data_IF_745805784657
#
_entry.id   IF_745805784657
#
_cell.length_a   1.000
_cell.length_b   1.000
_cell.length_c   1.000
_cell.angle_alpha   90.00
_cell.angle_beta   90.00
_cell.angle_gamma   90.00
#
_symmetry.space_group_name_H-M   'P 1'
#
loop_
_entity.id
_entity.type
_entity.pdbx_description
1 polymer ?
#
# COMPACT_ATOMS: atom_id res chain seq x y z
N UNK A 1 -3.25 -29.86 12.27
CA UNK A 1 -4.17 -28.78 13.30
C UNK A 1 -2.97 -27.21 12.67
N UNK A 2 -1.63 -27.91 13.34
CA UNK A 2 -0.77 -26.69 13.18
C UNK A 2 -0.70 -25.73 12.59
N UNK A 3 -0.47 -26.45 10.76
CA UNK A 3 -0.56 -25.78 9.43
C UNK A 3 -1.83 -25.13 9.28
N UNK A 4 -2.74 -26.04 9.98
CA UNK A 4 -4.68 -24.71 9.91
C UNK A 4 -4.35 -23.47 10.68
N UNK A 5 -3.62 -23.43 11.67
CA UNK A 5 -3.34 -22.05 12.52
C UNK A 5 -2.60 -21.24 12.28
N UNK A 6 -1.50 -21.85 11.59
CA UNK A 6 -0.58 -20.65 11.15
C UNK A 6 -0.76 -19.96 9.98
N UNK A 7 -2.15 -21.11 8.76
CA UNK A 7 -2.80 -19.99 7.94
C UNK A 7 -3.73 -19.06 8.35
N UNK A 8 -4.67 -19.46 9.18
CA UNK A 8 -5.66 -18.47 10.08
C UNK A 8 -5.10 -17.37 10.22
N UNK A 9 -3.84 -17.46 11.23
CA UNK A 9 -2.84 -16.00 11.68
C UNK A 9 -2.40 -15.03 10.52
N UNK A 10 -2.04 -15.57 9.39
CA UNK A 10 -1.74 -14.92 8.20
C UNK A 10 -2.91 -14.44 7.43
N UNK A 11 -3.71 -14.89 7.29
CA UNK A 11 -4.88 -14.45 7.55
C UNK A 11 -5.54 -13.34 7.94
N UNK A 12 -5.29 -13.48 9.56
CA UNK A 12 -5.88 -12.07 9.87
C UNK A 12 -4.75 -11.39 10.19
N UNK A 13 -3.61 -11.63 10.12
CA UNK A 13 -2.79 -10.36 9.97
C UNK A 13 -2.72 -9.51 8.24
N UNK A 14 -3.08 -10.25 7.46
CA UNK A 14 -3.33 -9.47 6.24
C UNK A 14 -4.80 -8.48 6.47
N UNK A 15 -6.00 -9.40 7.53
CA UNK A 15 -6.56 -8.42 7.40
C UNK A 15 -6.53 -7.19 8.35
N UNK A 16 -5.73 -7.71 9.69
CA UNK A 16 -5.36 -6.06 10.30
C UNK A 16 -4.77 -5.41 9.34
N UNK A 17 -4.06 -5.63 8.49
CA UNK A 17 -2.81 -4.85 7.49
C UNK A 17 -3.69 -3.56 6.57
N UNK A 18 -4.35 -4.70 5.95
CA UNK A 18 -5.10 -3.80 5.23
C UNK A 18 -6.38 -3.12 5.73
N UNK A 19 -7.20 -3.17 7.18
CA UNK A 19 -7.45 -2.38 7.87
C UNK A 19 -6.86 -0.86 8.17
N UNK A 20 -5.94 -1.33 8.57
CA UNK A 20 -5.07 -0.28 8.86
C UNK A 20 -4.25 0.44 7.96
N UNK A 21 -3.68 0.11 6.57
CA UNK A 21 -3.66 0.59 5.40
C UNK A 21 -4.63 1.65 5.19
N UNK A 22 -5.86 0.90 4.86
CA UNK A 22 -7.38 1.76 4.88
C UNK A 22 -6.97 3.15 5.16
N UNK A 23 -7.39 3.30 6.71
CA UNK A 23 -7.12 4.44 7.39
C UNK A 23 -6.26 5.33 7.27
N UNK A 24 -5.21 4.51 6.86
CA UNK A 24 -3.85 5.88 6.51
C UNK A 24 -4.27 6.71 5.89
N UNK A 25 -4.80 6.59 4.89
CA UNK A 25 -5.55 7.53 3.70
C UNK A 25 -5.48 8.49 4.56
N UNK A 26 -7.01 8.29 5.42
CA UNK A 26 -7.22 9.26 6.21
C UNK A 26 -6.32 9.91 6.85
N UNK A 27 -5.68 9.41 8.17
CA UNK A 27 -4.96 9.79 8.82
C UNK A 27 -3.95 10.89 8.29
N UNK A 28 -3.36 10.49 6.76
CA UNK A 28 -2.78 11.02 6.07
C UNK A 28 -3.08 12.52 5.48
N UNK A 29 -4.26 12.41 5.00
CA UNK A 29 -5.40 13.76 5.17
C UNK A 29 -5.16 14.93 6.16
N UNK A 30 -5.38 14.26 7.45
CA UNK A 30 -5.56 14.96 8.35
C UNK A 30 -3.91 15.71 8.41
N UNK A 31 -2.70 14.60 8.76
CA UNK A 31 -1.77 14.98 8.44
C UNK A 31 -0.99 16.14 8.06
N UNK A 32 -1.59 16.08 6.79
CA UNK A 32 -0.85 17.10 5.72
C UNK A 32 -1.52 18.36 6.19
N UNK A 33 -3.13 18.52 6.70
CA UNK A 33 -3.18 19.63 7.25
C UNK A 33 -2.74 20.63 8.10
N UNK A 34 -1.72 19.48 8.89
CA UNK A 34 -0.83 20.08 10.00
C UNK A 34 0.44 20.38 9.81
N UNK A 35 1.14 19.69 9.04
CA UNK A 35 2.56 19.71 8.53
C UNK A 35 3.17 19.03 7.29
N UNK A 36 3.96 19.31 6.56
CA UNK A 36 4.13 19.10 5.26
C UNK A 36 4.21 17.74 4.96
N UNK A 37 3.77 17.09 3.95
CA UNK A 37 3.85 15.68 3.50
C UNK A 37 4.99 15.55 3.94
N UNK A 38 6.39 15.65 3.19
CA UNK A 38 7.45 15.35 3.42
C UNK A 38 7.67 14.70 5.17
N UNK A 39 7.42 16.22 6.07
CA UNK A 39 8.23 15.77 7.09
C UNK A 39 7.10 14.73 7.75
N UNK A 40 5.67 14.79 7.65
CA UNK A 40 4.76 13.86 7.99
C UNK A 40 5.69 12.41 7.28
N UNK A 41 6.03 12.12 6.48
CA UNK A 41 6.38 10.86 5.63
C UNK A 41 7.55 10.32 6.66
N UNK A 42 8.78 11.72 6.35
CA UNK A 42 9.67 11.46 7.58
C UNK A 42 9.95 11.29 8.87
N UNK A 43 8.71 11.74 9.41
CA UNK A 43 8.59 11.01 10.67
C UNK A 43 8.31 9.75 11.20
N UNK A 44 6.95 9.57 10.12
CA UNK A 44 6.72 8.11 10.15
C UNK A 44 7.84 6.60 10.19
N UNK A 45 8.54 7.18 9.29
CA UNK A 45 9.80 6.80 9.06
C UNK A 45 10.55 6.10 9.80
N UNK A 46 10.93 7.45 10.74
CA UNK A 46 12.15 7.96 11.63
C UNK A 46 12.12 7.19 13.16
N UNK A 47 10.02 7.00 13.06
CA UNK A 47 10.11 6.58 14.67
C UNK A 47 9.64 5.10 14.55
N UNK A 48 8.99 4.50 13.31
CA UNK A 48 9.55 2.92 12.96
C UNK A 48 11.05 2.97 13.03
N UNK A 49 11.94 3.67 12.67
CA UNK A 49 13.02 3.11 12.57
C UNK A 49 14.06 2.93 13.94
N UNK A 50 13.51 4.19 15.23
CA UNK A 50 13.57 4.08 16.74
C UNK A 50 13.46 2.91 17.29
N UNK A 51 12.15 2.42 16.95
CA UNK A 51 11.41 1.34 17.77
C UNK A 51 12.25 0.11 16.65
N UNK A 52 12.47 -0.25 15.43
CA UNK A 52 13.42 -0.85 15.44
C UNK A 52 14.84 -0.99 15.65
N UNK A 53 14.95 0.02 15.99
CA UNK A 53 16.62 -0.22 16.88
C UNK A 53 16.44 -1.26 18.38
N UNK A 54 15.54 -1.06 19.14
CA UNK A 54 15.46 -1.81 20.25
C UNK A 54 15.47 -2.97 19.98
N UNK A 55 14.71 -3.54 18.93
CA UNK A 55 14.46 -5.16 18.84
C UNK A 55 15.70 -5.52 17.57
N UNK A 56 16.51 -4.82 16.91
CA UNK A 56 17.95 -5.17 15.65
C UNK A 56 18.14 -6.19 16.16
N UNK A 57 18.86 -6.26 17.55
CA UNK A 57 19.47 -7.94 17.59
C UNK A 57 18.80 -9.13 17.19
N UNK A 58 17.28 -9.00 17.67
CA UNK A 58 16.76 -10.07 17.87
C UNK A 58 16.47 -10.30 15.86
N UNK A 59 16.68 -9.65 15.06
CA UNK A 59 15.94 -9.81 13.86
C UNK A 59 17.01 -9.55 12.93
N UNK A 60 18.50 -9.45 13.13
CA UNK A 60 19.64 -9.68 12.20
C UNK A 60 19.69 -10.98 11.83
N UNK A 61 19.32 -11.93 12.44
CA UNK A 61 19.95 -13.69 12.02
C UNK A 61 19.35 -13.44 10.84
N UNK A 62 19.86 -13.64 9.84
CA UNK A 62 19.40 -13.50 8.14
C UNK A 62 20.56 -14.33 7.24
N UNK A 63 19.83 -14.93 6.25
CA UNK A 63 21.08 -15.64 5.45
C UNK A 63 20.66 -15.02 3.96
N UNK A 64 21.86 -13.88 4.00
CA UNK A 64 22.11 -13.02 3.20
C UNK A 64 23.19 -13.83 1.88
N UNK A 65 23.02 -13.53 0.68
CA UNK A 65 23.57 -13.97 -0.60
C UNK A 65 24.06 -12.99 -0.99
N UNK A 66 25.13 -12.80 -1.75
CA UNK A 66 26.11 -11.58 -2.37
C UNK A 66 24.68 -11.27 -3.26
N UNK A 67 24.85 -10.26 -3.84
CA UNK A 67 24.17 -9.50 -4.79
C UNK A 67 22.48 -8.99 -3.78
N UNK A 68 22.00 -9.26 -2.91
CA UNK A 68 20.84 -9.64 -2.48
C UNK A 68 20.65 -8.23 -2.06
N UNK A 69 21.26 -7.06 -1.86
CA UNK A 69 21.25 -5.99 -1.60
C UNK A 69 20.70 -4.73 -2.33
N UNK A 70 21.15 -5.63 -4.11
CA UNK A 70 20.33 -4.77 -5.04
C UNK A 70 18.89 -4.94 -4.77
N UNK A 71 18.45 -6.08 -4.42
CA UNK A 71 16.66 -6.64 -4.48
C UNK A 71 16.17 -5.84 -3.26
N UNK A 72 16.72 -5.52 -1.86
CA UNK A 72 16.49 -4.59 -1.00
C UNK A 72 16.58 -3.55 -1.36
N UNK A 73 17.26 -2.55 -1.87
CA UNK A 73 17.40 -1.46 -2.39
C UNK A 73 16.40 -1.19 -3.62
N UNK A 74 16.03 -2.19 -4.35
CA UNK A 74 15.29 -1.81 -5.10
C UNK A 74 13.78 -1.98 -4.24
N UNK A 75 13.95 -2.86 -3.41
CA UNK A 75 12.22 -2.89 -2.63
C UNK A 75 12.49 -1.64 -1.70
N UNK A 76 13.11 -0.83 -1.04
CA UNK A 76 13.34 -0.04 -0.83
C UNK A 76 13.24 1.51 -1.76
N UNK A 77 13.58 1.46 -2.18
CA UNK A 77 13.46 2.87 -3.39
C UNK A 77 12.21 2.53 -4.29
N UNK A 78 11.40 1.48 -4.44
CA UNK A 78 9.89 1.17 -4.97
C UNK A 78 9.13 1.63 -3.59
N UNK A 79 9.05 1.27 -2.63
CA UNK A 79 8.58 1.41 -1.39
C UNK A 79 9.18 1.13 0.08
N UNK A 80 9.44 1.99 0.43
CA UNK A 80 8.71 3.42 0.94
C UNK A 80 8.87 4.20 -0.11
N UNK A 81 10.05 4.22 -0.47
CA UNK A 81 10.54 5.51 -1.60
C UNK A 81 9.76 6.12 -2.13
N UNK A 82 10.02 6.02 -3.63
CA UNK A 82 9.08 6.79 -4.57
C UNK A 82 7.30 6.48 -4.23
N UNK A 83 6.96 5.25 -3.99
CA UNK A 83 5.40 5.00 -3.57
C UNK A 83 5.11 6.10 -2.60
N UNK A 84 5.38 6.65 -1.06
CA UNK A 84 4.80 7.58 -0.48
C UNK A 84 5.15 9.16 -1.05
N UNK A 85 6.29 9.24 -1.98
CA UNK A 85 6.16 10.71 -2.33
C UNK A 85 5.11 10.69 -3.88
N UNK A 86 4.63 9.87 -4.31
CA UNK A 86 3.67 9.84 -4.98
C UNK A 86 2.18 9.75 -4.47
N UNK A 87 1.95 8.63 -3.44
CA UNK A 87 0.74 8.67 -3.08
C UNK A 87 0.85 10.11 -1.64
N UNK A 88 1.56 10.68 -1.48
CA UNK A 88 1.72 11.98 -0.58
C UNK A 88 1.13 13.04 -1.25
N UNK A 89 1.50 13.88 -2.62
CA UNK A 89 0.83 14.23 -3.95
C UNK A 89 0.27 14.33 -4.41
N UNK A 90 -0.59 12.45 -4.27
CA UNK A 90 -1.68 12.34 -4.66
C UNK A 90 -3.12 12.59 -3.56
N UNK A 91 -3.00 12.64 -2.32
CA UNK A 91 -3.37 13.38 -1.75
C UNK A 91 -3.85 14.88 -1.47
N UNK A 92 -2.56 15.07 -1.69
CA UNK A 92 -2.83 16.67 -2.19
C UNK A 92 -3.73 17.48 -2.77
N UNK A 93 -3.88 16.13 -4.20
CA UNK A 93 -4.95 16.76 -4.89
C UNK A 93 -6.02 16.39 -5.35
N UNK A 94 -6.27 15.02 -4.82
CA UNK A 94 -7.49 13.95 -4.98
C UNK A 94 -7.65 13.77 -3.18
N UNK A 95 -9.24 13.39 -3.37
CA UNK A 95 -9.83 12.66 -1.88
C UNK A 95 -9.38 11.39 -1.71
N UNK A 96 -9.81 11.00 -0.11
CA UNK A 96 -8.52 9.72 0.35
C UNK A 96 -9.20 8.42 -0.41
N UNK A 97 -10.66 8.91 -0.56
CA UNK A 97 -11.47 7.76 -0.69
C UNK A 97 -11.64 7.15 -2.60
N UNK A 98 -10.54 8.48 -3.40
CA UNK A 98 -10.57 8.02 -4.80
C UNK A 98 -9.17 7.58 -4.86
N UNK A 99 -8.27 7.74 -4.00
CA UNK A 99 -6.87 7.38 -3.98
C UNK A 99 -6.97 5.92 -3.71
N UNK A 100 -7.49 5.55 -2.35
CA UNK A 100 -8.12 4.46 -2.07
C UNK A 100 -8.92 3.20 -2.60
N UNK A 101 -9.83 4.17 -4.15
CA UNK A 101 -10.01 3.16 -5.19
C UNK A 101 -8.79 2.70 -6.22
N UNK A 102 -8.05 3.38 -6.37
CA UNK A 102 -6.93 3.73 -7.65
C UNK A 102 -6.11 2.33 -6.48
N UNK A 103 -6.04 1.57 -5.85
CA UNK A 103 -5.21 0.61 -4.98
C UNK A 103 -6.04 -0.70 -5.42
N UNK A 104 -7.46 -0.74 -5.94
CA UNK A 104 -8.07 -1.75 -6.48
C UNK A 104 -7.16 -2.37 -7.62
N UNK A 105 -6.41 -1.35 -8.03
CA UNK A 105 -5.61 -1.66 -9.42
C UNK A 105 -4.26 -2.44 -9.09
N UNK A 106 -4.15 -2.42 -8.04
CA UNK A 106 -2.54 -3.30 -7.42
C UNK A 106 -2.50 -5.16 -7.65
N UNK A 107 -3.26 -5.46 -7.39
CA UNK A 107 -3.53 -6.83 -7.26
C UNK A 107 -3.26 -7.48 -8.75
N UNK A 108 -4.03 -6.80 -9.11
CA UNK A 108 -4.52 -6.80 -11.47
C UNK A 108 -3.10 -6.14 -11.48
N UNK A 109 -1.92 -5.30 -11.52
CA UNK A 109 -0.88 -5.25 -11.84
C UNK A 109 0.21 -6.00 -11.45
N UNK A 110 -0.06 -6.60 -10.20
CA UNK A 110 0.62 -7.72 -9.47
C UNK A 110 0.83 -9.35 -10.17
N UNK A 111 -0.64 -9.35 -10.78
CA UNK A 111 -0.71 -10.38 -11.82
C UNK A 111 0.08 -10.25 -12.85
N UNK A 112 -0.39 -9.22 -13.35
CA UNK A 112 0.71 -8.91 -15.09
C UNK A 112 2.26 -8.94 -14.66
N UNK A 113 2.60 -8.32 -13.70
CA UNK A 113 3.83 -8.22 -13.40
C UNK A 113 4.70 -9.83 -13.06
N UNK A 114 3.82 -10.84 -12.19
CA UNK A 114 4.20 -11.84 -12.12
C UNK A 114 3.80 -12.59 -13.30
N UNK A 115 2.92 -12.65 -14.14
CA UNK A 115 3.20 -12.97 -15.67
C UNK A 115 4.49 -13.13 -16.61
N UNK A 116 4.89 -11.38 -16.18
CA UNK A 116 6.02 -11.25 -17.29
C UNK A 116 7.44 -11.53 -16.68
N UNK A 117 7.13 -11.49 -14.87
CA UNK A 117 8.59 -11.94 -14.39
C UNK A 117 8.72 -13.42 -13.72
N UNK A 118 7.53 -14.37 -13.54
CA UNK A 118 7.50 -15.25 -12.79
C UNK A 118 7.12 -16.55 -13.58
N UNK A 119 6.83 -15.83 -14.99
CA UNK A 119 5.84 -16.74 -16.07
C UNK A 119 4.37 -17.32 -15.84
N UNK A 120 3.94 -17.07 -14.64
CA UNK A 120 2.66 -17.05 -14.20
C UNK A 120 1.52 -17.18 -15.18
N UNK A 121 0.88 -18.18 -15.22
CA UNK A 121 -0.54 -18.21 -16.40
C UNK A 121 -1.56 -16.81 -16.35
N UNK A 122 -1.76 -16.11 -16.91
CA UNK A 122 -2.44 -15.06 -17.14
C UNK A 122 -4.45 -15.87 -18.05
N UNK A 123 -5.40 -15.76 -16.62
CA UNK A 123 -6.20 -16.08 -16.98
C UNK A 123 -7.51 -14.99 -18.18
N UNK A 124 -8.36 -15.04 -18.95
CA UNK A 124 -9.18 -14.24 -19.58
C UNK A 124 -9.65 -13.58 -18.81
N UNK A 125 -10.04 -13.93 -17.60
CA UNK A 125 -10.93 -13.61 -16.41
C UNK A 125 -10.28 -12.35 -15.91
N UNK A 126 -9.09 -12.75 -15.34
CA UNK A 126 -7.68 -11.26 -14.90
C UNK A 126 -7.80 -10.46 -16.01
N UNK A 127 -7.75 -10.50 -17.35
CA UNK A 127 -7.94 -9.89 -18.31
C UNK A 127 -9.06 -8.96 -18.17
N UNK A 128 -9.85 -9.28 -18.76
CA UNK A 128 -11.22 -8.78 -18.38
C UNK A 128 -11.94 -7.88 -17.22
N UNK A 129 -11.38 -8.44 -16.08
CA UNK A 129 -11.58 -7.91 -15.11
C UNK A 129 -10.46 -6.27 -15.08
N UNK A 130 -9.19 -6.73 -14.99
CA UNK A 130 -8.50 -5.58 -15.14
C UNK A 130 -8.78 -4.42 -16.61
N UNK A 131 -9.23 -4.93 -17.59
CA UNK A 131 -9.69 -4.10 -18.19
C UNK A 131 -11.04 -3.22 -17.91
N UNK A 132 -12.04 -3.78 -17.07
CA UNK A 132 -13.33 -3.06 -16.11
C UNK A 132 -12.93 -2.52 -15.28
N UNK A 133 -11.34 -2.38 -14.83
CA UNK A 133 -10.99 -1.30 -13.50
C UNK A 133 -10.69 -0.35 -14.19
N UNK A 134 -9.57 -0.18 -15.04
CA UNK A 134 -9.03 0.39 -16.01
C UNK A 134 -10.13 1.54 -16.37
N UNK A 135 -11.41 1.34 -16.54
CA UNK A 135 -12.46 1.57 -17.65
C UNK A 135 -12.76 2.79 -16.30
N UNK A 136 -13.22 1.76 -15.25
CA UNK A 136 -13.82 2.39 -13.91
C UNK A 136 -13.03 3.66 -13.41
N UNK A 137 -11.53 3.39 -13.12
CA UNK A 137 -10.92 4.31 -13.00
C UNK A 137 -10.48 5.63 -13.47
N UNK A 138 -10.23 5.33 -15.04
CA UNK A 138 -10.70 6.48 -15.92
C UNK A 138 -11.68 7.47 -15.54
N UNK A 139 -13.17 6.44 -15.59
CA UNK A 139 -14.29 7.03 -15.25
C UNK A 139 -14.14 7.94 -14.05
N UNK A 140 -14.05 7.25 -13.40
CA UNK A 140 -13.67 8.09 -11.93
C UNK A 140 -13.03 8.90 -11.66
N UNK A 141 -11.91 9.37 -12.18
CA UNK A 141 -11.01 10.44 -12.54
C UNK A 141 -11.52 11.26 -13.26
N UNK A 142 -12.09 11.11 -14.41
CA UNK A 142 -12.50 12.21 -15.39
C UNK A 142 -13.98 12.86 -14.55
N UNK A 143 -14.42 12.19 -13.90
CA UNK A 143 -15.94 12.63 -12.99
C UNK A 143 -15.96 13.23 -11.97
N UNK A 144 -14.55 13.49 -11.51
CA UNK A 144 -13.79 14.27 -10.52
C UNK A 144 -14.27 15.67 -10.57
N UNK A 145 -14.75 16.41 -9.75
CA UNK A 145 -14.94 17.48 -9.78
C UNK A 145 -13.54 18.61 -8.56
N UNK A 146 -13.07 19.30 -9.04
CA UNK A 146 -12.03 19.77 -8.09
C UNK A 146 -12.91 20.63 -6.69
N UNK A 147 -11.98 20.91 -5.42
CA UNK A 147 -12.42 20.95 -4.48
C UNK A 147 -11.89 21.78 -3.48
N UNK A 148 -12.11 22.13 -3.06
CA UNK A 148 -10.91 23.04 -1.66
C UNK A 148 -9.95 21.93 -1.30
N UNK A 149 -10.75 20.59 -0.66
CA UNK A 149 -9.77 19.50 -0.40
C UNK A 149 -8.86 18.73 -1.45
N UNK A 150 -9.55 18.78 -2.57
CA UNK A 150 -9.17 17.93 -3.56
C UNK A 150 -9.10 19.10 -5.14
N UNK A 151 -7.79 19.76 -4.93
CA UNK A 151 -7.95 20.60 -5.68
C UNK A 151 -7.28 20.48 -7.65
N UNK A 152 -6.62 18.94 -8.08
CA UNK A 152 -6.90 18.64 -9.03
C UNK A 152 -6.97 17.08 -8.66
N UNK A 153 -8.16 16.56 -9.08
CA UNK A 153 -8.11 15.11 -8.38
C UNK A 153 -7.81 14.04 -10.10
N UNK A 154 -7.65 14.73 -10.76
CA UNK A 154 -7.36 14.19 -11.80
C UNK A 154 -5.55 13.83 -12.11
N UNK A 155 -4.92 14.51 -11.62
CA UNK A 155 -3.30 14.66 -11.65
C UNK A 155 -3.07 13.55 -9.64
N UNK A 156 -4.19 13.86 -9.07
CA UNK A 156 -3.56 13.24 -7.99
C UNK A 156 -4.04 11.75 -7.96
N UNK A 157 -5.25 11.36 -9.06
CA UNK A 157 -5.47 9.98 -9.13
C UNK A 157 -4.37 9.40 -9.80
N UNK A 158 -3.67 10.08 -10.94
CA UNK A 158 -2.53 9.74 -11.86
C UNK A 158 -1.17 9.35 -11.23
N UNK A 159 -1.05 10.13 -9.64
CA UNK A 159 -0.40 10.58 -8.73
C UNK A 159 -0.03 8.97 -8.37
N UNK A 160 -1.21 8.83 -7.60
CA UNK A 160 -1.57 7.16 -6.89
C UNK A 160 -1.50 6.34 -7.65
N UNK A 161 -1.78 5.92 -9.16
CA UNK A 161 -1.93 5.17 -10.51
C UNK A 161 0.11 5.09 -10.25
N UNK A 162 0.86 5.77 -10.28
CA UNK A 162 2.15 5.49 -10.17
C UNK A 162 3.06 5.18 -8.91
N UNK A 163 2.24 5.41 -7.54
CA UNK A 163 2.31 4.77 -6.62
C UNK A 163 2.08 3.32 -6.51
N UNK A 164 0.93 2.90 -7.56
CA UNK A 164 0.31 1.46 -7.24
C UNK A 164 1.95 0.79 -8.31
N UNK A 165 2.04 1.31 -9.34
CA UNK A 165 3.72 1.00 -10.09
C UNK A 165 4.64 0.92 -9.08
N UNK A 166 5.27 1.72 -8.34
CA UNK A 166 6.16 1.44 -7.03
C UNK A 166 5.61 0.35 -6.12
N UNK A 167 4.53 -0.10 -5.46
CA UNK A 167 3.90 -1.13 -4.74
C UNK A 167 4.52 -2.26 -5.11
N UNK A 168 4.20 -2.48 -6.87
CA UNK A 168 3.64 -3.58 -7.63
C UNK A 168 5.22 -4.14 -7.18
N UNK A 169 6.03 -3.28 -8.08
CA UNK A 169 7.75 -3.51 -7.56
C UNK A 169 8.26 -4.13 -6.30
N UNK A 170 7.75 -3.40 -5.10
CA UNK A 170 7.92 -3.67 -3.95
C UNK A 170 7.25 -5.09 -3.79
N UNK A 171 6.12 -5.60 -3.84
CA UNK A 171 5.30 -6.77 -3.55
C UNK A 171 6.24 -8.04 -4.46
N UNK A 172 6.26 -7.93 -5.35
CA UNK A 172 7.26 -8.28 -6.28
C UNK A 172 8.82 -8.87 -5.67
N UNK A 173 9.20 -8.18 -5.43
CA UNK A 173 10.63 -7.78 -4.34
C UNK A 173 10.46 -8.70 -3.48
N UNK A 174 9.63 -8.46 -2.44
CA UNK A 174 9.26 -8.76 -1.27
C UNK A 174 9.21 -10.51 -1.39
N UNK A 175 7.89 -10.74 -1.67
CA UNK A 175 7.82 -11.98 -2.38
C UNK A 175 9.14 -12.98 -2.92
N UNK A 176 10.47 -12.80 -3.69
CA UNK A 176 11.47 -13.27 -3.78
C UNK A 176 12.11 -13.29 -2.53
N UNK A 177 11.99 -12.26 -1.67
CA UNK A 177 12.87 -12.31 -0.29
C UNK A 177 12.27 -12.75 1.43
N UNK A 178 10.99 -13.34 1.05
CA UNK A 178 10.19 -13.40 2.01
C UNK A 178 10.70 -15.32 2.67
N UNK A 179 11.28 -16.23 1.52
CA UNK A 179 11.59 -17.06 1.34
C UNK A 179 12.95 -17.71 2.34
N UNK A 180 13.87 -16.49 2.64
CA UNK A 180 14.81 -16.11 3.18
C UNK A 180 15.15 -15.19 4.06
N UNK A 181 14.58 -14.15 4.00
CA UNK A 181 14.88 -13.35 4.73
C UNK A 181 13.19 -13.04 6.18
N UNK A 182 13.20 -12.53 7.29
CA UNK A 182 12.31 -12.93 8.14
C UNK A 182 11.64 -11.56 7.73
N UNK A 183 10.22 -11.78 7.61
CA UNK A 183 9.33 -10.44 7.36
C UNK A 183 9.52 -9.33 8.23
N UNK A 184 9.60 -9.04 9.42
CA UNK A 184 9.76 -7.97 10.24
C UNK A 184 11.25 -7.31 9.90
N UNK A 185 12.51 -8.11 9.38
CA UNK A 185 13.67 -7.39 8.89
C UNK A 185 13.49 -7.04 7.73
N UNK A 186 12.87 -7.12 7.10
CA UNK A 186 12.38 -6.75 5.78
C UNK A 186 11.71 -5.51 6.19
N UNK A 187 10.36 -5.30 6.69
CA UNK A 187 9.87 -3.94 7.55
C UNK A 187 10.64 -3.15 8.02
N UNK A 188 11.85 -3.56 8.49
CA UNK A 188 12.74 -2.51 9.21
C UNK A 188 14.11 -2.17 8.31
N UNK A 189 14.44 -2.89 7.51
CA UNK A 189 14.83 -2.22 6.21
C UNK A 189 14.06 -1.13 4.96
N UNK A 190 12.88 -1.27 5.29
CA UNK A 190 12.27 -0.16 4.65
C UNK A 190 11.54 1.24 5.75
N UNK A 191 11.89 0.91 6.82
CA UNK A 191 11.69 1.99 7.66
C UNK A 191 13.41 2.77 7.66
N UNK A 192 14.66 2.00 8.06
CA UNK A 192 15.84 2.44 7.83
C UNK A 192 15.94 3.03 6.14
N UNK A 193 15.20 2.56 5.00
CA UNK A 193 15.76 2.92 3.84
C UNK A 193 14.52 4.09 3.75
N UNK A 194 13.29 3.95 4.02
CA UNK A 194 12.30 5.29 3.73
C UNK A 194 13.11 6.46 4.83
N UNK A 195 13.64 6.50 6.19
CA UNK A 195 14.33 6.94 6.88
C UNK A 195 15.23 7.82 6.10
N UNK A 196 15.98 7.10 5.86
CA UNK A 196 17.28 7.74 4.71
C UNK A 196 16.77 8.50 3.44
N UNK A 197 16.13 7.96 2.85
CA UNK A 197 15.00 8.57 1.71
C UNK A 197 14.75 9.70 1.63
N UNK A 198 13.89 9.81 3.00
CA UNK A 198 12.99 10.98 3.15
C UNK A 198 13.89 12.51 4.33
N UNK A 199 15.39 12.19 4.88
CA UNK A 199 15.26 12.94 5.27
C UNK A 199 16.15 14.17 4.60
N UNK A 200 16.95 13.66 2.94
CA UNK A 200 17.68 14.75 2.57
C UNK A 200 16.04 15.70 2.14
N UNK A 201 15.08 15.45 1.95
CA UNK A 201 13.52 15.84 1.24
C UNK A 201 13.40 17.18 2.17
N UNK A 202 13.59 16.93 3.52
CA UNK A 202 13.44 18.15 4.26
C UNK A 202 14.34 18.97 4.40
N UNK A 203 15.24 19.30 3.80
CA UNK A 203 16.30 20.43 3.10
C UNK A 203 15.72 21.18 2.17
N UNK A 204 14.57 20.47 1.15
CA UNK A 204 14.04 20.93 -0.03
C UNK A 204 13.31 22.41 -0.38
N UNK A 205 13.75 23.78 -0.82
CA UNK A 205 12.97 24.66 -0.32
C UNK A 205 11.82 24.86 -0.60
N UNK A 206 10.75 23.57 -1.31
CA UNK A 206 9.71 23.55 -1.21
C UNK A 206 8.63 22.44 -0.38
N UNK A 207 10.04 22.31 1.42
CA UNK A 207 9.66 21.57 2.43
C UNK A 207 9.60 22.40 2.98
N UNK A 208 7.77 22.68 4.20
CA UNK A 208 7.57 23.42 4.89
C UNK A 208 8.04 23.01 6.57
N UNK A 209 9.50 23.35 7.05
CA UNK A 209 9.38 22.64 8.85
C UNK A 209 8.32 22.94 9.29
N UNK A 210 7.89 22.06 10.12
CA UNK A 210 6.90 22.67 11.27
C UNK A 210 7.47 23.73 12.76
N UNK A 211 6.73 24.93 12.72
CA UNK A 211 7.38 25.82 13.52
C UNK A 211 7.04 26.13 14.67
N UNK A 212 5.68 25.19 14.88
CA UNK A 212 4.95 25.19 16.25
C UNK A 212 4.70 23.85 16.30
N UNK A 213 4.64 23.61 17.69
CA UNK A 213 3.77 22.14 18.12
C UNK A 213 2.70 21.77 17.92
N UNK A 214 2.06 20.90 16.91
CA UNK A 214 0.45 20.88 16.73
C UNK A 214 0.10 19.13 17.07
N UNK A 215 -0.87 18.72 18.16
CA UNK A 215 -0.64 17.67 19.14
C UNK A 215 -1.36 16.42 18.20
N UNK A 216 -2.37 16.95 17.05
CA UNK A 216 -2.93 16.11 15.80
C UNK A 216 -2.22 15.63 14.97
N UNK A 217 -1.23 16.34 14.68
CA UNK A 217 -0.40 15.98 13.73
C UNK A 217 1.00 15.35 14.22
N UNK A 218 1.17 15.14 15.29
CA UNK A 218 2.46 14.59 16.25
C UNK A 218 1.53 12.85 16.60
N UNK A 219 0.49 12.92 17.01
CA UNK A 219 -0.53 12.02 17.28
C UNK A 219 -0.68 11.31 15.87
N UNK A 220 -1.00 11.95 14.65
CA UNK A 220 -1.49 11.56 12.99
C UNK A 220 0.36 10.61 13.13
N UNK A 221 1.45 11.40 12.52
CA UNK A 221 2.83 10.96 12.47
C UNK A 221 3.32 9.33 13.40
N UNK A 222 3.10 9.56 14.97
CA UNK A 222 2.62 8.05 15.48
C UNK A 222 2.15 7.53 14.96
N UNK A 223 0.50 7.17 14.99
CA UNK A 223 0.13 6.60 14.43
C UNK A 223 0.51 5.55 12.67
N UNK A 224 0.82 6.83 12.38
CA UNK A 224 1.39 5.84 11.08
C UNK A 224 2.62 5.48 11.27
N UNK A 225 3.39 5.62 12.20
CA UNK A 225 4.60 5.09 12.56
C UNK A 225 5.02 3.96 13.00
N UNK A 226 4.17 4.20 14.11
CA UNK A 226 3.43 2.42 14.76
C UNK A 226 3.30 1.78 14.50
N UNK A 227 1.24 2.15 14.28
CA UNK A 227 0.61 1.26 13.46
C UNK A 227 0.39 1.05 12.27
N UNK A 228 0.61 1.83 10.91
CA UNK A 228 0.62 1.39 10.02
C UNK A 228 2.52 1.07 9.49
N UNK A 229 3.26 2.03 10.08
CA UNK A 229 4.76 1.60 9.26
C UNK A 229 5.34 0.17 9.64
N UNK A 230 5.47 0.04 10.94
CA UNK A 230 5.76 -1.36 11.58
C UNK A 230 4.17 -2.06 12.02
N UNK A 231 2.88 -2.05 11.89
CA UNK A 231 2.11 -2.60 12.23
C UNK A 231 1.98 -3.21 10.90
N UNK A 232 1.11 -2.59 10.05
CA UNK A 232 0.46 -3.05 8.79
C UNK A 232 1.41 -3.84 7.64
N UNK A 233 2.63 -3.23 7.64
CA UNK A 233 3.86 -3.24 6.77
C UNK A 233 3.98 -5.10 7.46
N UNK A 234 4.79 -5.07 8.40
CA UNK A 234 5.03 -5.70 9.54
C UNK A 234 3.98 -7.36 8.94
N UNK A 235 3.15 -6.94 9.61
CA UNK A 235 1.39 -8.51 9.71
C UNK A 235 1.63 -8.62 7.75
N UNK A 236 1.23 -7.40 6.95
CA UNK A 236 1.02 -7.70 5.65
C UNK A 236 2.31 -8.79 5.04
N UNK A 237 3.75 -8.64 5.14
CA UNK A 237 5.10 -8.95 4.87
C UNK A 237 4.79 -10.35 5.75
N UNK A 238 4.39 -10.43 6.85
CA UNK A 238 4.37 -12.04 7.35
C UNK A 238 3.23 -12.58 6.60
N UNK A 239 2.17 -12.12 6.52
CA UNK A 239 0.98 -12.93 5.22
C UNK A 239 1.58 -13.37 4.36
N UNK A 240 2.26 -12.62 3.55
CA UNK A 240 2.44 -12.62 2.16
C UNK A 240 3.68 -13.92 2.23
N UNK A 241 4.72 -14.12 3.25
CA UNK A 241 5.44 -15.01 3.99
C UNK A 241 4.74 -16.28 3.71
N UNK A 242 3.71 -16.18 4.35
CA UNK A 242 3.09 -17.41 4.49
C UNK A 242 1.87 -18.54 3.42
N UNK A 243 1.43 -17.42 2.99
CA UNK A 243 0.38 -17.81 1.85
C UNK A 243 1.11 -17.08 0.40
N UNK A 244 0.25 -17.67 -0.69
CA UNK A 244 0.66 -17.38 -2.22
C UNK A 244 0.08 -15.71 -2.17
N UNK A 245 1.39 -15.17 -2.96
CA UNK A 245 0.93 -14.03 -3.33
C UNK A 245 -0.37 -12.78 -4.10
N UNK A 246 -0.79 -14.01 -5.12
CA UNK A 246 -1.56 -13.41 -5.40
C UNK A 246 -3.43 -13.70 -4.43
N UNK A 247 -2.99 -14.63 -3.37
CA UNK A 247 -4.18 -15.08 -2.35
C UNK A 247 -3.54 -13.08 -1.51
N UNK A 248 -2.57 -13.06 -0.67
CA UNK A 248 -2.35 -11.96 0.19
C UNK A 248 -2.61 -11.00 -0.60
N UNK A 249 -2.59 -10.21 -2.14
CA UNK A 249 -2.84 -9.29 -2.76
C UNK A 249 -4.05 -9.16 -2.92
N UNK A 250 -5.00 -10.18 -2.80
CA UNK A 250 -6.79 -10.11 -2.96
C UNK A 250 -7.46 -9.22 -1.74
N UNK A 251 -6.41 -9.35 -0.66
CA UNK A 251 -6.97 -8.63 0.63
C UNK A 251 -7.06 -7.13 0.07
N UNK A 252 -5.90 -6.54 -0.32
CA UNK A 252 -5.87 -4.99 -0.73
C UNK A 252 -7.23 -4.92 -1.47
N UNK A 253 -7.81 -5.49 -1.84
CA UNK A 253 -9.22 -5.08 -2.70
C UNK A 253 -10.25 -4.59 -1.43
N UNK A 254 -9.70 -4.90 -0.49
CA UNK A 254 -10.74 -4.08 0.62
C UNK A 254 -10.40 -2.85 0.71
N UNK A 255 -9.57 -2.12 0.97
CA UNK A 255 -8.80 -0.71 0.75
C UNK A 255 -10.08 0.08 0.40
N UNK A 256 -10.35 0.13 -0.70
CA UNK A 256 -11.42 0.74 -2.13
C UNK A 256 -12.70 1.04 -1.33
N UNK A 257 -13.24 0.08 -0.34
CA UNK A 257 -14.67 0.39 0.28
C UNK A 257 -14.29 0.81 1.50
N UNK A 258 -13.17 0.31 2.56
CA UNK A 258 -12.88 0.61 3.49
C UNK A 258 -12.67 2.44 4.00
N UNK A 259 -12.08 2.63 2.66
CA UNK A 259 -11.07 4.22 2.37
C UNK A 259 -12.51 5.19 2.04
N UNK A 260 -13.34 4.15 1.08
CA UNK A 260 -14.81 5.02 1.04
C UNK A 260 -15.49 5.33 2.17
N UNK A 261 -15.91 4.57 3.15
CA UNK A 261 -16.82 4.42 4.35
C UNK A 261 -15.92 5.47 4.96
N UNK A 262 -14.81 5.26 5.50
CA UNK A 262 -14.03 6.49 6.23
C UNK A 262 -13.84 7.80 5.65
N UNK A 263 -13.70 7.80 4.07
CA UNK A 263 -13.76 9.68 3.57
C UNK A 263 -15.06 9.93 4.04
N UNK A 264 -16.34 9.18 3.11
CA UNK A 264 -17.82 9.65 3.86
C UNK A 264 -17.98 9.76 5.40
N UNK A 265 -17.35 9.10 6.24
CA UNK A 265 -17.62 9.62 7.78
C UNK A 265 -16.78 10.27 8.39
N UNK A 266 -15.80 10.14 8.35
CA UNK A 266 -14.38 11.15 8.92
C UNK A 266 -14.43 12.47 7.64
N UNK A 267 -14.07 12.24 6.93
CA UNK A 267 -13.87 13.90 6.13
C UNK A 267 -14.84 14.52 5.11
N UNK A 268 -15.91 14.14 5.89
CA UNK A 268 -17.25 14.03 4.55
C UNK A 268 -17.03 14.44 3.35
N UNK A 269 -16.38 13.46 2.80
CA UNK A 269 -15.98 13.76 1.19
C UNK A 269 -17.40 13.04 0.62
N UNK A 270 -17.68 13.69 -0.27
CA UNK A 270 -19.20 13.50 -0.99
C UNK A 270 -18.49 12.92 -2.52
N UNK A 271 -18.84 11.72 -3.11
CA UNK A 271 -18.37 11.70 -4.50
C UNK A 271 -19.92 11.89 -5.03
N UNK A 272 -19.87 12.67 -6.48
CA UNK A 272 -21.08 12.55 -7.50
C UNK A 272 -21.58 10.85 -7.52
N UNK A 273 -22.54 10.96 -8.73
CA UNK A 273 -23.24 9.74 -8.74
C UNK A 273 -22.63 8.97 -9.65
N UNK A 274 -21.76 9.60 -10.81
CA UNK A 274 -20.72 9.03 -11.74
C UNK A 274 -19.75 8.67 -11.28
N UNK A 275 -19.15 8.91 -10.49
CA UNK A 275 -18.30 8.43 -9.16
C UNK A 275 -18.63 7.05 -8.36
N UNK A 276 -19.79 7.15 -7.98
CA UNK A 276 -20.03 5.61 -7.42
C UNK A 276 -19.98 5.08 -8.68
N UNK A 277 -20.76 5.04 -9.55
CA UNK A 277 -21.15 4.16 -10.68
C UNK A 277 -19.53 4.01 -11.04
N UNK A 278 -18.61 4.40 -11.15
CA UNK A 278 -17.50 4.38 -11.57
C UNK A 278 -16.86 3.38 -10.69
N UNK A 279 -16.62 3.59 -9.19
CA UNK A 279 -16.18 2.76 -8.09
C UNK A 279 -16.51 1.85 -8.20
N UNK A 280 -17.90 1.52 -8.83
CA UNK A 280 -18.45 0.03 -8.47
C UNK A 280 -17.85 -0.52 -9.90
N UNK A 281 -17.77 -0.30 -10.81
CA UNK A 281 -17.08 -0.84 -12.10
C UNK A 281 -15.80 -0.97 -11.47
N UNK A 282 -15.06 -0.47 -10.77
CA UNK A 282 -13.48 -0.86 -10.36
C UNK A 282 -13.90 -2.64 -9.30
N UNK A 283 -15.11 -2.36 -8.27
CA UNK A 283 -15.12 -3.41 -7.61
C UNK A 283 -15.39 -4.61 -8.36
N UNK A 284 -16.17 -4.36 -9.38
CA UNK A 284 -16.80 -5.25 -10.15
C UNK A 284 -15.65 -5.92 -11.35
N UNK A 285 -14.62 -5.02 -11.70
CA UNK A 285 -13.06 -5.62 -12.11
C UNK A 285 -12.77 -6.30 -11.66
N UNK A 286 -12.46 -5.97 -10.31
CA UNK A 286 -11.62 -6.73 -9.29
C UNK A 286 -12.30 -8.56 -9.06
N UNK A 287 -13.56 -8.26 -8.62
CA UNK A 287 -14.73 -9.64 -9.21
C UNK A 287 -14.28 -10.04 -9.84
N UNK A 288 -14.57 -10.01 -11.05
CA UNK A 288 -13.99 -10.82 -12.06
C UNK A 288 -12.78 -11.60 -12.71
N UNK A 289 -11.87 -10.11 -11.86
CA UNK A 289 -10.93 -10.85 -12.39
C UNK A 289 -10.25 -11.91 -11.36
N UNK A 290 -10.89 -12.19 -10.15
CA UNK A 290 -10.58 -13.08 -9.02
C UNK A 290 -10.74 -14.52 -10.19
N UNK A 291 -9.68 -15.48 -10.01
CA UNK A 291 -10.11 -16.34 -10.45
C UNK A 291 -10.51 -17.44 -9.29
N UNK A 292 -11.67 -18.33 -9.39
CA UNK A 292 -12.51 -19.60 -9.26
C UNK A 292 -10.81 -20.67 -8.80
N UNK A 293 -11.41 -20.37 -7.45
CA UNK A 293 -10.25 -22.12 -6.83
C UNK A 293 -10.49 -23.29 -7.82
N UNK A 294 -9.44 -23.27 -8.94
CA UNK A 294 -8.95 -24.89 -9.34
C UNK A 294 -8.99 -25.54 -8.22
N UNK A 295 -10.02 -26.70 -8.36
CA UNK A 295 -10.32 -27.73 -7.46
C UNK A 295 -9.06 -28.48 -7.56
N UNK A 296 -8.08 -28.28 -6.72
CA UNK A 296 -6.87 -29.26 -6.74
C UNK A 296 -7.31 -30.96 -7.04
N UNK A 297 -6.75 -31.49 -8.54
CA UNK A 297 -7.01 -32.85 -8.02
C UNK A 297 -6.24 -33.46 -7.17
N UNK A 298 -7.77 -34.22 -6.65
CA UNK A 298 -7.10 -35.79 -5.85
C UNK A 298 -6.25 -36.19 -6.29
N UNK A 299 -5.14 -36.28 -5.34
CA UNK A 299 -3.87 -37.19 -5.60
C UNK A 299 -4.67 -38.73 -6.19
N UNK A 300 -4.02 -38.93 -7.17
CA UNK A 300 -5.03 -40.42 -7.67
C UNK A 300 -3.66 -41.24 -7.11
N UNK A 301 -4.28 -42.33 -6.33
CA UNK A 301 -4.03 -43.31 -5.85
C UNK A 301 -3.35 -44.20 -6.02
#
# INVERSE_FOLDING_TARGET
MVIAEGKTRALLALWAAVMLWASSFIVLKIAFQRFDPMVVIFGRMFIASLCFLLVFKSLRKIDYRPGDWKLLAFMGICEPGFYFVFEALALTYTDASQAGMICALLPLMVAVAARLILKDPLTRRTITGFSLAIVGAVILSSAAEATATATNPTLGNFLEFLAMICACGYMISLKKLTPRYNPWFLTMIQAFTGSLFYFPLLFLPSTELPTAFDAMGVISILYLGVFVTIGAYGMYNYGMSKIPAAQASAFINLIPVITLILGLVLLDERLNWMQYTASALVVVGVYVSQEKRAKTPAPTA
#
